data_IF_276502725722
#
_entry.id   IF_276502725722
#
_cell.length_a   1.000
_cell.length_b   1.000
_cell.length_c   1.000
_cell.angle_alpha   90.00
_cell.angle_beta   90.00
_cell.angle_gamma   90.00
#
_symmetry.space_group_name_H-M   'P 1'
#
loop_
_entity.id
_entity.type
_entity.pdbx_description
1 polymer ?
#
# COMPACT_ATOMS: atom_id res chain seq x y z
N UNK A 1 -16.99 5.20 5.41
CA UNK A 1 -16.28 6.65 5.10
C UNK A 1 -16.18 7.14 3.81
N UNK A 2 -16.20 8.10 3.86
CA UNK A 2 -16.84 8.77 2.22
C UNK A 2 -15.31 8.91 1.53
N UNK A 3 -15.95 8.95 -0.16
CA UNK A 3 -14.36 9.45 -1.38
C UNK A 3 -13.21 10.31 -0.50
N UNK A 4 -13.57 11.53 -0.49
CA UNK A 4 -13.07 12.46 0.23
C UNK A 4 -12.13 11.82 1.47
N UNK A 5 -12.16 11.16 2.27
CA UNK A 5 -11.75 10.98 3.40
C UNK A 5 -10.95 9.86 3.33
N UNK A 6 -11.17 8.75 2.23
CA UNK A 6 -10.46 7.90 1.71
C UNK A 6 -9.43 8.10 1.26
N UNK A 7 -9.36 8.74 0.31
CA UNK A 7 -8.18 9.86 -0.75
C UNK A 7 -7.40 10.28 0.66
N UNK A 8 -8.22 10.97 1.34
CA UNK A 8 -7.01 11.81 2.40
C UNK A 8 -6.66 10.84 3.30
N UNK A 9 -6.71 9.96 3.89
CA UNK A 9 -6.45 8.67 4.51
C UNK A 9 -5.40 7.84 3.69
N UNK A 10 -5.46 7.56 2.71
CA UNK A 10 -4.52 7.22 1.55
C UNK A 10 -3.32 7.56 1.57
N UNK A 11 -3.81 8.84 1.27
CA UNK A 11 -2.27 10.20 1.09
C UNK A 11 -1.85 9.85 2.30
N UNK A 12 -2.14 9.91 3.60
CA UNK A 12 -1.47 9.94 4.41
C UNK A 12 -0.76 8.82 4.33
N UNK A 13 -1.04 7.77 4.49
CA UNK A 13 -0.42 6.50 4.59
C UNK A 13 0.76 5.89 3.25
N UNK A 14 0.27 6.94 2.38
CA UNK A 14 1.34 6.77 1.24
C UNK A 14 2.49 7.90 1.20
N UNK A 15 2.46 8.37 2.33
CA UNK A 15 3.49 9.39 2.91
C UNK A 15 4.98 9.12 2.56
N UNK A 16 5.23 7.64 2.87
CA UNK A 16 6.39 7.16 2.70
C UNK A 16 7.09 7.33 1.40
N UNK A 17 6.29 7.52 0.47
CA UNK A 17 6.51 7.21 -1.26
C UNK A 17 6.68 8.35 -1.69
N UNK A 18 7.68 8.79 -2.79
CA UNK A 18 8.10 9.94 -3.49
C UNK A 18 7.00 10.74 -3.86
N UNK A 19 6.63 11.57 -3.59
CA UNK A 19 5.38 12.76 -4.21
C UNK A 19 5.04 12.05 -5.92
N UNK A 20 5.51 12.18 -5.84
CA UNK A 20 5.22 11.75 -7.99
C UNK A 20 4.29 10.54 -7.87
N UNK A 21 4.92 9.31 -7.01
CA UNK A 21 3.79 8.21 -7.00
C UNK A 21 2.71 8.22 -6.36
N UNK A 22 3.06 9.28 -5.08
CA UNK A 22 1.88 9.66 -4.20
C UNK A 22 0.66 9.86 -5.33
N UNK A 23 1.22 10.87 -6.00
CA UNK A 23 0.23 11.77 -6.86
C UNK A 23 -0.70 10.68 -7.87
N UNK A 24 0.07 10.07 -8.50
CA UNK A 24 -0.05 9.16 -9.38
C UNK A 24 -1.45 8.27 -8.92
N UNK A 25 -0.57 7.46 -7.38
CA UNK A 25 -1.60 6.24 -7.11
C UNK A 25 -3.62 7.32 -6.64
N UNK A 26 -3.19 8.58 -6.17
CA UNK A 26 -4.22 9.27 -5.87
C UNK A 26 -5.13 9.68 -7.14
N UNK A 27 -3.98 10.00 -7.58
CA UNK A 27 -5.31 10.54 -9.15
C UNK A 27 -5.87 9.03 -9.75
N UNK A 28 -5.20 8.12 -9.87
CA UNK A 28 -5.80 6.55 -10.30
C UNK A 28 -7.37 6.81 -9.52
N UNK A 29 -7.25 6.46 -8.06
CA UNK A 29 -8.22 6.33 -7.06
C UNK A 29 -9.44 7.72 -7.55
N UNK A 30 -8.84 8.71 -7.58
CA UNK A 30 -10.15 10.47 -7.84
C UNK A 30 -10.41 9.84 -8.85
N UNK A 31 -9.86 9.55 -10.70
CA UNK A 31 -10.55 9.10 -11.52
C UNK A 31 -11.38 8.20 -11.59
N UNK A 32 -11.02 7.41 -10.53
CA UNK A 32 -12.28 6.13 -10.54
C UNK A 32 -13.33 6.22 -9.99
N UNK A 33 -13.07 7.00 -8.77
CA UNK A 33 -14.34 7.67 -8.26
C UNK A 33 -15.36 8.61 -8.89
N UNK A 34 -14.54 9.27 -9.60
CA UNK A 34 -15.56 10.39 -10.86
C UNK A 34 -16.26 9.46 -11.59
N UNK A 35 -15.40 8.47 -12.05
CA UNK A 35 -15.65 7.89 -13.34
C UNK A 35 -17.63 6.60 -13.01
N UNK A 36 -17.11 6.50 -11.46
CA UNK A 36 -18.01 5.67 -10.79
C UNK A 36 -19.30 6.13 -10.56
N UNK A 37 -18.82 8.05 -10.80
CA UNK A 37 -19.99 9.10 -9.83
C UNK A 37 -20.53 8.66 -8.58
N UNK A 38 -19.28 8.14 -8.06
CA UNK A 38 -19.08 7.83 -6.38
C UNK A 38 -19.93 9.27 -5.46
N UNK A 39 -21.18 9.29 -4.98
CA UNK A 39 -21.34 9.84 -4.30
C UNK A 39 -20.45 10.51 -3.35
N UNK A 40 -20.28 11.89 -2.83
CA UNK A 40 -19.30 12.16 -1.40
C UNK A 40 -20.16 11.60 -0.60
N UNK A 41 -21.18 10.80 -0.14
CA UNK A 41 -22.19 10.30 0.69
C UNK A 41 -22.13 8.87 0.86
N UNK A 42 -21.47 8.51 -0.40
CA UNK A 42 -21.49 6.88 -0.59
C UNK A 42 -20.70 6.12 0.29
N UNK A 43 -20.54 4.73 1.05
CA UNK A 43 -19.47 4.88 1.99
C UNK A 43 -18.61 3.25 0.82
N UNK A 44 -17.60 4.09 0.56
CA UNK A 44 -16.60 3.58 -0.97
C UNK A 44 -15.76 2.24 0.33
N UNK A 45 -15.94 2.14 1.43
CA UNK A 45 -15.51 1.17 2.35
C UNK A 45 -15.66 -0.03 2.50
N UNK A 46 -17.01 -0.21 1.69
CA UNK A 46 -17.69 -1.25 1.56
C UNK A 46 -17.49 -2.38 0.27
N UNK A 47 -16.87 -1.13 -0.60
CA UNK A 47 -16.70 -1.61 -2.22
C UNK A 47 -15.02 -2.37 -2.17
N UNK A 48 -14.31 -0.90 -1.84
CA UNK A 48 -12.77 -1.11 -2.00
C UNK A 48 -12.51 -1.49 -0.62
N UNK A 49 -12.75 -1.80 0.45
CA UNK A 49 -12.21 -1.82 1.67
C UNK A 49 -11.25 -1.02 2.36
N UNK A 50 -10.68 -1.14 3.52
CA UNK A 50 -10.08 0.03 3.87
C UNK A 50 -8.99 0.72 3.40
N UNK A 51 -8.78 1.93 3.50
CA UNK A 51 -7.41 2.62 2.90
C UNK A 51 -6.20 2.17 2.91
N UNK A 52 -6.54 1.86 4.71
CA UNK A 52 -4.93 0.68 4.97
C UNK A 52 -4.49 -0.48 4.33
N UNK A 53 -5.28 -1.23 4.05
CA UNK A 53 -5.35 -2.26 3.22
C UNK A 53 -4.63 -1.89 1.98
N UNK A 54 -5.39 -0.95 1.03
CA UNK A 54 -4.72 -0.66 -0.10
C UNK A 54 -3.96 0.25 -0.32
N UNK A 55 -3.21 1.18 1.27
CA UNK A 55 -2.04 1.29 1.14
C UNK A 55 -0.80 0.76 1.45
N UNK A 56 -1.56 -0.59 2.23
CA UNK A 56 -0.39 -1.36 2.59
C UNK A 56 0.09 -2.53 0.96
N UNK A 57 -0.91 -2.65 0.13
CA UNK A 57 -0.65 -3.40 -0.98
C UNK A 57 -0.09 -2.88 -1.96
N UNK A 58 -0.57 -1.15 -2.35
CA UNK A 58 0.55 -0.26 -2.89
C UNK A 58 1.79 -0.02 -2.94
N UNK A 59 1.80 -0.31 -1.52
CA UNK A 59 3.66 0.24 -1.05
C UNK A 59 4.47 -1.17 -0.86
N UNK A 60 3.70 -2.79 -0.94
CA UNK A 60 4.04 -3.60 -1.10
C UNK A 60 4.54 -4.28 -2.50
N UNK A 61 3.93 -4.14 -3.57
CA UNK A 61 3.94 -3.53 -5.03
C UNK A 61 4.58 -2.38 -5.34
N UNK A 62 4.82 -1.47 -4.71
CA UNK A 62 6.36 -0.41 -4.68
C UNK A 62 7.11 -1.08 -4.63
N UNK A 63 7.55 -1.62 -3.14
CA UNK A 63 8.62 -2.03 -3.02
C UNK A 63 9.21 -3.67 -3.75
N UNK A 64 8.28 -4.21 -4.23
CA UNK A 64 8.52 -5.64 -4.97
C UNK A 64 9.02 -4.76 -6.42
N UNK A 65 8.17 -3.91 -7.14
CA UNK A 65 8.64 -3.21 -8.59
C UNK A 65 9.64 -2.10 -8.49
N UNK A 66 10.38 -1.47 -7.52
CA UNK A 66 11.04 -0.49 -7.21
C UNK A 66 12.05 -1.21 -6.08
N UNK A 67 12.94 -2.31 -6.75
CA UNK A 67 13.66 -2.81 -5.70
C UNK A 67 14.39 -1.54 -5.27
N UNK A 68 14.75 -1.09 -4.39
CA UNK A 68 15.08 0.07 -3.58
C UNK A 68 17.04 -0.73 -3.51
N UNK A 69 17.51 -0.01 -5.01
CA UNK A 69 19.37 -0.21 -5.44
C UNK A 69 19.46 -0.09 -3.87
N UNK A 70 20.33 -1.27 -3.22
CA UNK A 70 20.23 -0.67 -1.21
C UNK A 70 21.40 -0.35 -1.83
N UNK A 71 22.31 0.75 -2.60
CA UNK A 71 23.50 0.72 -1.94
C UNK A 71 23.97 1.22 -0.39
N UNK A 72 24.35 0.28 0.31
CA UNK A 72 25.01 -0.31 1.69
C UNK A 72 25.40 1.05 2.14
N UNK A 73 24.72 1.44 3.19
CA UNK A 73 25.52 1.60 3.89
C UNK A 73 24.58 1.88 5.37
N UNK A 74 24.65 1.57 6.45
CA UNK A 74 24.03 1.51 7.65
C UNK A 74 22.26 1.53 7.38
N UNK A 75 22.28 0.25 8.77
CA UNK A 75 22.09 0.14 9.84
C UNK A 75 20.44 0.50 10.56
N UNK A 76 19.72 -0.46 9.87
CA UNK A 76 18.43 -0.48 11.14
C UNK A 76 17.90 -1.84 10.40
N UNK A 77 18.16 -2.69 11.49
CA UNK A 77 17.45 -4.17 11.45
C UNK A 77 15.83 -3.87 12.27
N UNK A 78 15.03 -3.96 11.16
CA UNK A 78 13.51 -3.50 11.07
C UNK A 78 12.55 -4.84 10.51
N UNK A 79 13.51 -5.75 9.81
CA UNK A 79 12.62 -7.02 8.81
C UNK A 79 12.75 -8.04 9.47
N UNK A 80 13.28 -8.22 10.75
CA UNK A 80 12.89 -9.26 11.50
C UNK A 80 11.77 -10.07 11.93
N UNK A 81 10.49 -9.13 11.62
CA UNK A 81 9.29 -9.39 11.05
C UNK A 81 8.99 -10.39 10.21
N UNK A 82 10.09 -10.32 8.91
CA UNK A 82 9.78 -10.86 7.55
C UNK A 82 10.15 -12.46 7.77
N UNK A 83 11.39 -12.74 8.88
CA UNK A 83 11.77 -14.22 8.80
C UNK A 83 10.95 -15.24 9.15
N UNK A 84 9.85 -14.75 10.19
CA UNK A 84 8.15 -15.20 11.21
C UNK A 84 7.50 -15.73 9.70
N UNK A 85 7.44 -15.49 8.52
CA UNK A 85 7.25 -16.04 7.34
C UNK A 85 8.02 -17.04 6.57
N UNK A 86 9.21 -17.17 7.33
CA UNK A 86 10.61 -18.20 6.62
C UNK A 86 10.21 -19.41 8.14
N UNK A 87 9.09 -19.54 8.80
CA UNK A 87 9.13 -21.01 9.66
C UNK A 87 9.20 -22.24 8.10
N UNK A 88 10.11 -22.80 8.20
CA UNK A 88 10.53 -24.36 7.58
C UNK A 88 9.58 -24.94 8.02
N UNK A 89 8.36 -25.19 7.22
CA UNK A 89 7.57 -26.48 6.96
C UNK A 89 8.55 -27.73 6.41
N UNK A 90 8.85 -28.15 7.87
CA UNK A 90 9.65 -29.32 7.37
C UNK A 90 9.30 -30.66 6.81
N UNK A 91 10.18 -31.36 5.87
CA UNK A 91 10.10 -32.66 5.95
C UNK A 91 11.20 -33.33 4.82
N UNK A 92 12.39 -34.06 5.83
CA UNK A 92 13.28 -34.49 5.18
C UNK A 92 12.89 -36.24 5.55
N UNK A 93 12.12 -36.43 3.73
CA UNK A 93 12.40 -37.73 3.51
C UNK A 93 13.61 -38.63 2.50
N UNK A 94 14.22 -38.94 3.17
CA UNK A 94 14.81 -39.61 2.43
C UNK A 94 14.42 -40.72 1.55
#
# INVERSE_FOLDING_TARGET
MNKHEFIKDLQKRLKQLPQSDINNALNYYVEYFEDANTSAHEDVTLIFGHPSSIASDILADYAVNHPVQVKTKTSSIWFVVLAILAAPIGLPLG
#
